data_IF_608578781480
#
_entry.id   IF_608578781480
#
_cell.length_a   1.000
_cell.length_b   1.000
_cell.length_c   1.000
_cell.angle_alpha   90.00
_cell.angle_beta   90.00
_cell.angle_gamma   90.00
#
_symmetry.space_group_name_H-M   'P 1'
#
loop_
_entity.id
_entity.type
_entity.pdbx_description
1 polymer ?
#
# COMPACT_ATOMS: atom_id res chain seq x y z
N UNK A 1 -13.04 -2.83 9.54
CA UNK A 1 -13.85 -1.20 9.33
C UNK A 1 -12.63 -0.45 9.39
N UNK A 2 -11.94 0.15 8.44
CA UNK A 2 -10.82 0.85 8.30
C UNK A 2 -12.03 2.53 8.93
N UNK A 3 -11.56 3.21 9.59
CA UNK A 3 -12.23 4.19 9.66
C UNK A 3 -12.47 5.12 8.89
N UNK A 4 -13.31 5.28 8.02
CA UNK A 4 -13.47 5.56 6.78
C UNK A 4 -13.94 7.16 6.91
N UNK A 5 -14.01 7.80 8.34
CA UNK A 5 -13.86 8.80 8.95
C UNK A 5 -12.82 9.61 8.48
N UNK A 6 -11.57 9.18 8.71
CA UNK A 6 -10.01 9.70 8.73
C UNK A 6 -9.97 10.00 7.48
N UNK A 7 -10.38 8.93 6.26
CA UNK A 7 -9.79 8.77 5.15
C UNK A 7 -10.71 9.68 3.55
N UNK A 8 -11.82 10.20 4.33
CA UNK A 8 -12.70 11.23 3.81
C UNK A 8 -12.38 12.63 4.17
N UNK A 9 -12.21 13.02 6.01
CA UNK A 9 -11.27 13.92 5.95
C UNK A 9 -10.01 14.77 5.21
N UNK A 10 -9.38 13.55 5.29
CA UNK A 10 -7.22 13.50 4.68
C UNK A 10 -8.03 14.11 3.22
N UNK A 11 -9.20 13.31 2.19
CA UNK A 11 -9.23 13.51 1.19
C UNK A 11 -10.04 15.07 0.78
N UNK A 12 -10.91 15.61 1.63
CA UNK A 12 -11.25 16.59 1.49
C UNK A 12 -10.38 17.84 1.85
N UNK A 13 -9.26 17.15 2.77
CA UNK A 13 -8.58 18.70 3.39
C UNK A 13 -7.11 18.59 2.21
N UNK A 14 -6.82 17.74 1.48
CA UNK A 14 -5.83 17.22 0.38
C UNK A 14 -6.85 17.88 -0.61
N UNK A 15 -7.36 17.80 -0.93
CA UNK A 15 -7.96 18.10 -1.92
C UNK A 15 -8.20 19.82 -1.90
N UNK A 16 -8.85 20.63 -0.94
CA UNK A 16 -8.95 21.78 -0.36
C UNK A 16 -7.76 22.72 -0.71
N UNK A 17 -6.86 22.44 -0.22
CA UNK A 17 -5.10 22.73 0.27
C UNK A 17 -4.59 22.28 -1.07
N UNK A 18 -4.27 21.30 -2.42
CA UNK A 18 -4.19 21.11 -3.25
C UNK A 18 -2.36 20.68 -2.96
N UNK A 19 -2.71 19.25 -1.84
CA UNK A 19 -1.67 18.92 -1.46
C UNK A 19 -1.02 17.98 -2.69
N UNK A 20 0.21 18.05 -2.21
CA UNK A 20 0.92 16.85 -3.80
C UNK A 20 0.96 14.92 -2.89
N UNK A 21 -0.34 14.88 -2.77
CA UNK A 21 -0.61 13.54 -1.74
C UNK A 21 -1.06 12.45 -3.12
N UNK A 22 -0.26 11.16 -3.06
CA UNK A 22 -1.11 10.41 -3.62
C UNK A 22 -1.82 9.36 -2.97
N UNK A 23 -3.16 8.64 -2.56
CA UNK A 23 -3.50 7.82 -2.13
C UNK A 23 -3.61 6.46 -2.76
N UNK A 24 -3.46 5.73 -2.06
CA UNK A 24 -3.27 4.48 -2.89
C UNK A 24 -3.97 3.03 -1.79
N UNK A 25 -5.17 2.80 -2.84
CA UNK A 25 -5.92 1.88 -2.08
C UNK A 25 -5.54 -0.02 -2.26
N UNK A 26 -5.66 -0.51 -1.73
CA UNK A 26 -4.89 -2.03 -1.69
C UNK A 26 -6.13 -2.38 -1.75
N UNK A 27 -6.87 -2.47 -2.62
CA UNK A 27 -8.09 -3.02 -2.75
C UNK A 27 -7.99 -4.93 -2.69
N UNK A 28 -8.13 -5.44 -1.53
CA UNK A 28 -7.46 -6.89 -1.58
C UNK A 28 -9.53 -8.13 -2.07
N UNK A 29 -10.49 -6.98 -1.58
CA UNK A 29 -11.64 -7.60 -1.64
C UNK A 29 -11.97 -7.97 -0.09
N UNK A 30 -11.43 -7.79 0.43
CA UNK A 30 -11.85 -8.34 2.37
C UNK A 30 -11.52 -7.18 3.04
N UNK A 31 -12.37 -6.67 4.30
CA UNK A 31 -12.25 -6.41 5.85
C UNK A 31 -12.08 -7.36 6.46
N UNK A 32 -10.98 -7.82 7.35
CA UNK A 32 -10.37 -8.83 7.98
C UNK A 32 -11.08 -10.04 6.97
N UNK A 33 -12.18 -11.25 7.88
CA UNK A 33 -12.55 -12.34 7.21
C UNK A 33 -13.81 -11.44 6.28
N UNK A 34 -14.48 -10.42 6.39
CA UNK A 34 -15.76 -10.41 5.58
C UNK A 34 -15.58 -9.53 4.47
N UNK A 35 -16.01 -10.43 2.94
CA UNK A 35 -15.98 -10.03 2.06
C UNK A 35 -16.28 -8.33 1.61
N UNK A 36 -15.62 -7.42 0.84
CA UNK A 36 -15.93 -6.41 1.41
C UNK A 36 -16.76 -5.68 0.15
N UNK A 37 -17.52 -7.16 -0.42
CA UNK A 37 -18.99 -6.54 -1.04
C UNK A 37 -19.97 -6.59 -0.33
N UNK A 38 -19.52 -7.08 0.69
CA UNK A 38 -21.15 -6.99 1.97
C UNK A 38 -21.13 -5.56 2.51
N UNK A 39 -20.16 -5.47 2.79
CA UNK A 39 -19.90 -4.31 3.94
C UNK A 39 -19.37 -2.73 3.29
N UNK A 40 -19.53 -2.84 1.98
CA UNK A 40 -18.59 -1.38 1.44
C UNK A 40 -19.99 -1.18 0.04
N UNK A 41 -20.59 0.11 0.46
CA UNK A 41 -21.73 0.34 -0.51
C UNK A 41 -20.89 1.06 -1.71
N UNK A 42 -21.20 0.79 -3.05
CA UNK A 42 -20.68 1.65 -3.68
C UNK A 42 -19.30 1.05 -4.27
N UNK A 43 -18.72 2.06 -5.12
CA UNK A 43 -16.97 1.98 -5.86
C UNK A 43 -15.76 2.51 -4.90
N UNK A 44 -14.94 2.35 -4.34
CA UNK A 44 -14.22 3.10 -3.41
C UNK A 44 -13.32 4.32 -4.12
N UNK A 45 -13.20 4.36 -5.08
CA UNK A 45 -12.61 5.46 -6.25
C UNK A 45 -13.80 6.45 -6.16
N UNK A 46 -14.94 6.31 -6.59
CA UNK A 46 -15.48 7.16 -6.63
C UNK A 46 -16.02 7.54 -5.02
N UNK A 47 -15.45 7.47 -4.05
CA UNK A 47 -15.40 8.30 -3.08
C UNK A 47 -14.53 8.93 -3.13
N UNK A 48 -13.24 9.26 -3.66
CA UNK A 48 -12.40 10.20 -4.12
C UNK A 48 -12.64 10.99 -4.60
N UNK A 49 -13.65 11.09 -5.88
CA UNK A 49 -13.84 11.15 -6.89
C UNK A 49 -14.97 12.69 -6.37
N UNK A 50 -15.91 12.21 -5.31
CA UNK A 50 -16.72 12.94 -4.45
C UNK A 50 -16.11 14.23 -3.76
N UNK A 51 -14.26 13.92 -3.43
CA UNK A 51 -13.91 15.68 -2.82
C UNK A 51 -13.05 16.15 -4.21
N UNK A 52 -13.29 15.85 -5.78
CA UNK A 52 -12.99 16.11 -6.80
C UNK A 52 -11.28 15.94 -6.99
N UNK A 53 -10.75 14.75 -6.17
CA UNK A 53 -9.60 14.01 -6.45
C UNK A 53 -9.66 13.37 -7.50
N UNK A 54 -8.91 13.23 -8.37
CA UNK A 54 -8.93 12.31 -9.56
C UNK A 54 -8.47 10.99 -9.17
N UNK A 55 -9.46 9.92 -9.67
CA UNK A 55 -9.12 8.14 -9.17
C UNK A 55 -8.98 7.52 -10.47
N UNK A 56 -8.37 6.60 -10.27
CA UNK A 56 -7.81 5.60 -11.09
C UNK A 56 -8.20 4.34 -10.65
N UNK A 57 -8.27 3.00 -11.33
CA UNK A 57 -8.80 1.42 -10.98
C UNK A 57 -7.54 1.26 -11.52
N UNK A 58 -6.97 -0.03 -11.00
CA UNK A 58 -5.97 -0.72 -11.93
C UNK A 58 -5.97 -2.07 -11.35
N UNK A 59 -5.96 -3.09 -12.27
CA UNK A 59 -5.09 -4.08 -11.65
C UNK A 59 -3.33 -4.28 -11.41
N UNK A 60 -4.07 -4.46 -9.29
CA UNK A 60 -2.61 -4.45 -8.59
C UNK A 60 -1.88 -5.43 -8.80
N UNK A 61 -2.09 -6.42 -9.49
CA UNK A 61 -1.44 -7.41 -9.74
C UNK A 61 -0.32 -7.52 -10.97
N UNK A 62 -1.12 -6.33 -12.10
CA UNK A 62 -0.36 -6.17 -13.09
C UNK A 62 0.86 -5.04 -12.83
N UNK A 63 2.36 -4.88 -11.92
CA UNK A 63 3.19 -4.13 -11.59
C UNK A 63 3.26 -2.99 -12.96
N UNK A 64 3.00 -3.39 -14.23
CA UNK A 64 3.06 -1.99 -14.98
C UNK A 64 2.16 -1.10 -15.18
N UNK A 65 0.85 -1.41 -14.99
CA UNK A 65 -0.11 -0.87 -14.92
C UNK A 65 -0.32 -0.04 -13.04
N UNK A 66 0.28 -0.31 -12.36
CA UNK A 66 0.80 0.44 -10.96
C UNK A 66 1.56 1.21 -11.31
N UNK A 67 3.12 0.92 -11.84
CA UNK A 67 4.12 1.65 -12.25
C UNK A 67 3.50 2.89 -12.82
N UNK A 68 2.55 2.60 -13.83
CA UNK A 68 2.03 3.89 -14.83
C UNK A 68 1.22 4.68 -14.52
N UNK A 69 0.53 4.12 -13.62
CA UNK A 69 -0.64 4.97 -12.90
C UNK A 69 0.14 5.75 -11.63
N UNK A 70 0.85 5.28 -10.72
CA UNK A 70 2.10 5.85 -10.06
C UNK A 70 2.81 6.75 -10.47
N UNK A 71 3.22 6.45 -11.78
CA UNK A 71 3.92 8.04 -12.59
C UNK A 71 3.26 8.98 -13.05
N UNK A 72 1.87 8.60 -13.53
CA UNK A 72 1.49 9.96 -13.71
C UNK A 72 0.77 10.60 -12.43
N UNK A 73 0.31 9.95 -11.48
CA UNK A 73 0.11 10.27 -9.91
C UNK A 73 1.00 11.42 -9.32
N UNK A 74 2.05 10.91 -9.38
CA UNK A 74 3.50 11.34 -9.02
C UNK A 74 3.61 12.71 -10.02
N UNK A 75 3.67 12.31 -11.41
CA UNK A 75 3.75 13.66 -12.01
C UNK A 75 3.17 14.68 -11.45
N UNK A 76 1.61 14.40 -11.53
CA UNK A 76 0.65 15.72 -11.40
C UNK A 76 0.80 16.06 -9.42
N UNK A 77 1.35 15.35 -8.80
CA UNK A 77 1.57 16.07 -7.57
C UNK A 77 3.00 16.85 -7.36
N UNK A 78 4.07 16.61 -8.39
CA UNK A 78 4.93 17.67 -8.17
C UNK A 78 4.97 18.69 -9.49
N UNK A 79 3.68 18.59 -10.61
CA UNK A 79 3.62 19.96 -11.02
C UNK A 79 2.37 20.65 -10.50
N UNK A 80 1.98 20.53 -8.92
CA UNK A 80 0.77 21.32 -8.48
C UNK A 80 -0.01 20.89 -8.47
N UNK A 81 -0.62 19.86 -9.30
CA UNK A 81 -1.61 19.73 -10.07
C UNK A 81 -2.51 19.31 -8.43
N UNK A 82 -2.60 18.87 -7.70
CA UNK A 82 -2.85 17.90 -6.07
C UNK A 82 -2.79 16.93 -6.03
N UNK A 83 -3.76 16.59 -5.48
CA UNK A 83 -3.46 14.85 -5.09
C UNK A 83 -4.41 14.04 -5.84
N UNK A 84 -4.05 12.71 -5.82
CA UNK A 84 -4.62 11.55 -7.07
C UNK A 84 -4.64 10.88 -6.04
N UNK A 85 -5.83 9.57 -6.48
CA UNK A 85 -6.41 8.42 -5.88
C UNK A 85 -6.00 6.80 -7.17
N UNK A 86 -5.48 6.03 -6.45
CA UNK A 86 -5.19 4.80 -7.06
C UNK A 86 -5.68 3.50 -6.66
N UNK A 87 -7.09 3.23 -7.05
CA UNK A 87 -7.16 1.55 -6.55
C UNK A 87 -6.78 0.56 -7.30
N UNK A 88 -5.82 0.28 -6.24
CA UNK A 88 -5.85 -1.05 -7.27
C UNK A 88 -6.26 -2.37 -6.48
N UNK A 89 -6.72 -3.09 -7.30
CA UNK A 89 -7.36 -4.29 -7.01
C UNK A 89 -6.17 -5.36 -7.07
N UNK A 90 -6.64 -6.50 -6.02
CA UNK A 90 -5.84 -7.36 -5.54
C UNK A 90 -5.93 -8.24 -4.74
N UNK A 91 -5.33 -9.29 -4.59
CA UNK A 91 -5.72 -10.50 -3.12
C UNK A 91 -4.87 -11.00 -2.24
N UNK A 92 -5.50 -11.33 -1.12
CA UNK A 92 -4.49 -11.30 -0.05
C UNK A 92 -4.48 -12.55 0.23
N UNK A 93 -3.70 -13.68 -1.21
CA UNK A 93 -3.83 -14.89 -0.85
C UNK A 93 -3.17 -15.32 0.33
N UNK A 94 -2.87 -15.02 1.53
CA UNK A 94 -2.19 -15.16 2.79
C UNK A 94 -2.65 -15.53 3.78
N UNK A 95 -4.07 -14.74 3.51
CA UNK A 95 -5.08 -14.51 4.51
C UNK A 95 -4.64 -13.50 5.46
N UNK A 96 -5.45 -13.25 6.66
CA UNK A 96 -5.38 -11.79 6.95
C UNK A 96 -4.12 -11.35 8.42
N UNK A 97 -4.07 -12.50 8.62
CA UNK A 97 -2.65 -12.78 9.66
C UNK A 97 -2.33 -14.47 9.66
N UNK A 98 -0.79 -15.15 9.91
CA UNK A 98 -0.60 -15.97 10.01
C UNK A 98 -1.32 -17.11 10.73
N UNK A 99 -1.70 -16.76 11.87
CA UNK A 99 -2.12 -17.55 12.50
C UNK A 99 -3.75 -17.93 13.10
N UNK A 100 -4.31 -17.43 11.32
CA UNK A 100 -5.55 -17.00 10.91
C UNK A 100 -6.30 -18.51 11.35
N UNK A 101 -6.00 -19.25 10.91
CA UNK A 101 -5.81 -20.78 10.68
C UNK A 101 -5.96 -21.56 12.25
N UNK A 102 -5.56 -20.71 12.87
CA UNK A 102 -5.48 -21.19 14.28
C UNK A 102 -6.98 -20.59 15.11
N UNK A 103 -7.22 -19.47 14.83
CA UNK A 103 -8.18 -18.70 15.47
C UNK A 103 -9.42 -19.10 14.54
N UNK A 104 -9.52 -19.26 13.36
CA UNK A 104 -10.81 -19.58 12.87
C UNK A 104 -11.12 -21.46 12.77
N UNK A 105 -10.12 -21.92 13.56
CA UNK A 105 -10.56 -23.32 13.67
C UNK A 105 -10.50 -24.07 12.10
N UNK A 106 -11.54 -24.74 11.83
CA UNK A 106 -12.32 -25.13 10.18
C UNK A 106 -13.21 -24.08 9.84
N UNK A 107 -13.41 -22.85 10.56
CA UNK A 107 -14.17 -22.02 9.87
C UNK A 107 -13.21 -21.64 8.61
N UNK A 108 -13.63 -21.47 7.59
CA UNK A 108 -13.14 -21.23 6.39
C UNK A 108 -13.91 -19.68 6.06
N UNK A 109 -13.54 -18.57 5.86
CA UNK A 109 -14.20 -17.41 4.66
C UNK A 109 -14.18 -17.24 3.41
N UNK A 110 -12.94 -18.00 2.92
CA UNK A 110 -12.83 -17.87 1.84
C UNK A 110 -12.87 -19.52 1.24
N UNK A 111 -13.03 -19.61 -0.52
CA UNK A 111 -12.84 -20.93 -0.86
C UNK A 111 -11.44 -21.28 -1.07
N UNK A 112 -10.99 -22.76 -1.42
CA UNK A 112 -9.53 -22.90 -1.15
C UNK A 112 -9.68 -22.34 -3.02
N UNK A 113 -10.01 -23.10 -4.20
CA UNK A 113 -10.92 -23.09 -5.47
C UNK A 113 -10.54 -21.39 -5.70
N UNK A 114 -11.36 -20.55 -4.93
CA UNK A 114 -10.84 -18.52 -5.14
C UNK A 114 -9.37 -18.69 -5.10
N UNK A 115 -9.05 -19.54 -3.53
CA UNK A 115 -7.35 -19.01 -3.65
C UNK A 115 -6.36 -19.29 -4.53
N UNK A 116 -7.10 -20.46 -5.03
CA UNK A 116 -5.90 -21.35 -5.93
C UNK A 116 -6.23 -20.46 -7.34
N UNK A 117 -6.93 -19.84 -7.35
CA UNK A 117 -7.36 -19.26 -8.88
C UNK A 117 -6.55 -17.69 -8.60
N UNK A 118 -6.24 -17.27 -7.86
CA UNK A 118 -5.71 -16.01 -7.16
C UNK A 118 -3.96 -16.71 -7.09
N UNK A 119 -3.50 -17.44 -6.90
CA UNK A 119 -2.06 -18.00 -7.20
C UNK A 119 -1.89 -17.91 -8.21
N UNK A 120 -2.66 -18.27 -9.15
CA UNK A 120 -2.05 -18.38 -10.91
C UNK A 120 -2.00 -17.07 -11.22
N UNK A 121 -2.49 -16.23 -10.25
CA UNK A 121 -2.35 -14.45 -11.03
C UNK A 121 -1.12 -13.69 -9.65
N UNK A 122 -0.33 -14.73 -9.43
CA UNK A 122 0.65 -13.87 -8.26
C UNK A 122 1.12 -13.04 -9.40
N UNK A 123 1.89 -11.85 -9.07
CA UNK A 123 2.26 -10.36 -10.05
C UNK A 123 3.74 -10.89 -10.31
N UNK A 124 4.50 -11.04 -9.10
CA UNK A 124 5.76 -11.85 -9.14
C UNK A 124 6.13 -12.46 -10.46
N UNK A 125 5.53 -13.95 -10.37
CA UNK A 125 4.85 -15.04 -11.46
C UNK A 125 5.20 -14.32 -12.90
N UNK A 126 4.02 -13.69 -13.05
CA UNK A 126 3.36 -13.21 -14.10
C UNK A 126 4.27 -12.12 -14.71
N UNK A 127 5.26 -11.24 -13.84
CA UNK A 127 6.02 -10.85 -14.28
C UNK A 127 7.08 -11.31 -14.70
N UNK A 128 7.77 -11.72 -14.11
CA UNK A 128 8.72 -12.82 -14.37
C UNK A 128 8.66 -13.55 -15.67
N UNK A 129 7.82 -14.23 -16.18
CA UNK A 129 7.24 -14.96 -17.35
C UNK A 129 6.97 -13.17 -19.17
N UNK A 130 6.41 -12.69 -18.22
CA UNK A 130 6.65 -11.07 -19.20
C UNK A 130 7.84 -11.29 -19.63
N UNK A 131 9.39 -10.58 -18.67
CA UNK A 131 10.26 -10.20 -18.85
C UNK A 131 11.34 -11.21 -19.65
N UNK A 132 11.18 -12.51 -19.37
CA UNK A 132 11.63 -13.96 -20.03
C UNK A 132 11.01 -13.48 -21.32
N UNK A 133 9.85 -14.02 -21.43
CA UNK A 133 8.74 -14.45 -22.97
C UNK A 133 9.46 -12.94 -24.04
N UNK A 134 9.35 -11.72 -23.49
CA UNK A 134 9.71 -10.58 -24.12
C UNK A 134 10.89 -10.25 -23.96
N UNK A 135 12.12 -11.29 -23.97
CA UNK A 135 13.81 -11.36 -24.37
C UNK A 135 13.84 -9.52 -23.50
N UNK A 136 13.26 -9.38 -22.32
CA UNK A 136 14.00 -7.92 -22.14
C UNK A 136 14.87 -8.26 -20.34
N UNK A 137 14.43 -9.54 -19.90
CA UNK A 137 15.94 -9.68 -18.80
C UNK A 137 15.48 -11.48 -18.94
N UNK A 138 16.94 -12.33 -19.06
CA UNK A 138 17.33 -13.25 -18.86
C UNK A 138 16.57 -14.38 -17.37
N UNK A 139 16.31 -15.38 -17.03
CA UNK A 139 15.85 -15.94 -16.27
C UNK A 139 17.29 -16.05 -15.26
N UNK A 140 18.20 -16.32 -15.20
CA UNK A 140 18.93 -16.25 -14.48
C UNK A 140 19.50 -15.10 -14.37
N UNK A 141 19.31 -13.51 -14.66
CA UNK A 141 18.98 -12.41 -13.74
C UNK A 141 18.23 -12.45 -12.54
N UNK A 142 16.85 -12.78 -13.28
CA UNK A 142 15.77 -12.79 -12.39
C UNK A 142 16.56 -13.81 -11.21
N UNK A 143 17.06 -14.78 -11.02
CA UNK A 143 17.23 -15.83 -9.79
C UNK A 143 18.10 -15.21 -9.13
N UNK A 144 19.14 -14.13 -10.03
CA UNK A 144 19.61 -13.47 -9.33
C UNK A 144 19.36 -12.10 -8.56
N UNK A 145 17.78 -11.50 -9.45
CA UNK A 145 17.39 -10.92 -8.20
C UNK A 145 17.24 -11.21 -6.80
N UNK A 146 16.24 -12.29 -7.04
CA UNK A 146 15.33 -13.20 -6.36
C UNK A 146 16.52 -13.62 -4.67
N UNK A 147 17.08 -14.11 -5.51
CA UNK A 147 18.67 -14.52 -4.38
C UNK A 147 18.76 -13.46 -3.54
N UNK A 148 19.39 -12.47 -4.25
CA UNK A 148 19.49 -10.94 -3.26
C UNK A 148 18.62 -10.33 -2.36
N UNK A 149 17.16 -10.55 -3.02
CA UNK A 149 16.12 -9.90 -1.86
C UNK A 149 15.91 -10.77 -0.82
N UNK A 150 16.10 -12.66 -1.43
CA UNK A 150 16.04 -13.24 0.26
C UNK A 150 16.78 -12.73 1.27
N UNK A 151 18.09 -12.78 0.64
CA UNK A 151 19.31 -12.24 1.59
C UNK A 151 19.39 -11.15 2.53
N UNK A 152 18.67 -9.99 1.83
CA UNK A 152 18.20 -8.79 2.35
C UNK A 152 17.18 -8.94 3.41
N UNK A 153 15.78 -9.96 3.16
CA UNK A 153 14.91 -9.92 3.99
C UNK A 153 16.16 -10.65 5.25
N UNK A 154 16.95 -11.67 4.92
CA UNK A 154 17.19 -12.66 6.06
C UNK A 154 18.50 -11.59 6.91
N UNK A 155 19.09 -10.65 6.24
CA UNK A 155 19.81 -9.76 7.23
C UNK A 155 18.70 -8.49 8.01
N UNK A 156 17.99 -8.29 7.30
CA UNK A 156 16.74 -7.54 8.31
C UNK A 156 16.02 -7.85 9.05
N UNK A 157 15.99 -9.01 9.16
CA UNK A 157 15.40 -9.94 10.42
C UNK A 157 16.86 -9.97 11.62
N UNK A 158 17.94 -10.35 11.29
CA UNK A 158 19.02 -10.66 12.14
C UNK A 158 19.30 -8.90 12.25
N UNK A 159 18.83 -7.82 11.96
CA UNK A 159 19.06 -6.86 12.59
C UNK A 159 18.20 -6.79 13.57
N UNK A 160 16.70 -7.23 13.20
CA UNK A 160 15.37 -6.66 14.10
C UNK A 160 15.92 -7.76 15.53
N UNK A 161 16.41 -8.43 15.91
CA UNK A 161 16.44 -9.79 16.55
C UNK A 161 17.71 -9.25 17.18
N UNK A 162 18.71 -8.72 16.62
CA UNK A 162 19.76 -7.97 17.47
C UNK A 162 19.72 -6.84 18.22
N UNK A 163 18.24 -6.02 17.76
CA UNK A 163 17.95 -4.97 18.13
C UNK A 163 17.52 -4.50 19.87
N UNK A 164 17.81 -3.56 20.60
CA UNK A 164 17.44 -3.63 21.63
C UNK A 164 16.15 -3.17 21.83
N UNK A 165 15.58 -2.97 22.83
CA UNK A 165 14.08 -2.89 22.65
C UNK A 165 13.92 -0.80 22.92
N UNK A 166 13.33 -0.54 22.55
CA UNK A 166 13.46 0.86 22.49
C UNK A 166 13.20 1.73 23.85
N UNK A 167 13.99 2.15 24.07
CA UNK A 167 13.59 3.42 25.42
C UNK A 167 12.41 3.91 25.48
N UNK A 168 11.32 3.39 26.55
CA UNK A 168 10.34 4.38 26.70
C UNK A 168 10.09 5.83 26.58
N UNK A 169 11.17 6.47 27.38
CA UNK A 169 11.33 8.12 27.44
C UNK A 169 11.49 8.48 25.74
N UNK A 170 11.89 7.60 25.01
CA UNK A 170 11.41 8.14 23.30
C UNK A 170 9.96 8.51 22.77
N UNK A 171 8.99 7.58 23.39
CA UNK A 171 7.44 8.34 23.37
C UNK A 171 7.32 9.90 23.65
N UNK A 172 7.56 10.13 24.56
CA UNK A 172 7.44 11.51 24.84
C UNK A 172 8.16 12.57 23.72
N UNK A 173 9.86 12.09 23.03
CA UNK A 173 10.24 13.06 22.50
C UNK A 173 10.14 12.82 20.99
N UNK A 174 9.42 11.85 20.84
CA UNK A 174 9.54 11.17 19.28
C UNK A 174 7.91 11.80 18.79
N UNK A 175 7.36 12.33 19.89
CA UNK A 175 5.38 12.50 19.40
C UNK A 175 5.40 13.65 18.77
N UNK A 176 6.49 14.56 18.02
CA UNK A 176 6.26 15.63 16.94
C UNK A 176 7.85 15.53 16.59
N UNK A 177 8.05 16.38 15.44
CA UNK A 177 8.93 16.49 14.62
C UNK A 177 9.72 17.44 15.34
N UNK A 178 11.44 17.10 15.28
CA UNK A 178 11.86 18.35 16.32
C UNK A 178 11.58 20.04 15.24
N UNK A 179 11.97 20.81 16.32
CA UNK A 179 11.46 22.16 15.80
C UNK A 179 12.96 22.67 15.01
N UNK A 180 12.19 23.22 13.29
CA UNK A 180 13.84 23.48 12.97
C UNK A 180 14.42 24.21 13.41
N UNK A 181 15.54 24.28 13.48
CA UNK A 181 16.77 25.13 13.47
C UNK A 181 16.85 26.63 13.52
N UNK A 182 16.30 27.79 14.29
CA UNK A 182 15.44 29.04 13.38
C UNK A 182 14.01 29.54 13.88
N UNK A 183 13.45 28.36 14.42
CA UNK A 183 12.13 29.12 14.06
C UNK A 183 11.55 29.75 15.43
N UNK A 184 12.65 30.14 16.65
CA UNK A 184 12.06 30.86 17.76
C UNK A 184 12.43 32.27 17.70
N UNK A 185 12.74 33.32 16.39
CA UNK A 185 13.20 33.81 16.76
C UNK A 185 11.85 35.06 15.77
N UNK A 186 10.99 34.85 15.33
CA UNK A 186 9.82 35.41 14.80
C UNK A 186 8.63 36.06 15.10
N UNK A 187 8.84 35.24 16.67
CA UNK A 187 7.76 35.55 17.79
C UNK A 187 7.50 36.42 18.51
N UNK A 188 8.91 37.42 19.21
CA UNK A 188 9.59 38.64 19.40
C UNK A 188 9.16 39.80 19.21
N UNK A 189 8.31 39.89 17.80
CA UNK A 189 8.59 41.63 17.14
C UNK A 189 7.01 41.72 16.59
N UNK A 190 5.95 41.43 17.37
CA UNK A 190 4.37 41.28 17.43
C UNK A 190 4.22 41.97 18.36
#
# INVERSE_FOLDING_TARGET
>A
MCSSDLLMETLNVSSLWGLPVVFVCENNGFSEFTPAAEVTAGRIADRARAFSVPAVEVDGNDVTEVWRAAGEAIARARDGGGPSFIEARTYRIQGHFEAESFVLGNGRYRDNEEIEAWRQQDPIALFRDRLVSSGTAGAVDLDRIEAGVLDRVADAAAYAEAGQPADPELAETLMFAPEPAGSRQQESEA
#
